data_IF_974430446062
#
_entry.id   IF_974430446062
#
_cell.length_a   1.000
_cell.length_b   1.000
_cell.length_c   1.000
_cell.angle_alpha   90.00
_cell.angle_beta   90.00
_cell.angle_gamma   90.00
#
_symmetry.space_group_name_H-M   'P 1'
#
loop_
_entity.id
_entity.type
_entity.pdbx_description
1 polymer ?
#
# COMPACT_ATOMS: atom_id res chain seq x y z
N UNK A 1 4.72 6.40 39.16
CA UNK A 1 5.39 5.52 39.32
C UNK A 1 4.82 4.27 39.67
N UNK A 2 4.01 3.50 38.39
CA UNK A 2 3.12 2.34 38.34
C UNK A 2 3.08 2.29 36.94
N UNK A 3 3.49 0.62 36.57
CA UNK A 3 3.25 0.11 35.66
C UNK A 3 3.73 0.53 34.38
N UNK A 4 5.03 0.14 34.18
CA UNK A 4 5.65 -0.10 32.78
C UNK A 4 6.52 -1.50 32.70
N UNK A 5 6.11 -2.07 33.43
CA UNK A 5 7.23 -3.39 32.95
C UNK A 5 6.07 -4.42 32.91
N UNK A 6 5.49 -5.48 31.58
CA UNK A 6 5.49 -6.39 31.62
C UNK A 6 5.61 -6.39 29.48
N UNK A 7 6.59 -7.33 29.21
CA UNK A 7 6.52 -8.29 28.20
C UNK A 7 6.17 -7.38 26.86
N UNK A 8 7.34 -7.88 26.26
CA UNK A 8 7.37 -8.86 24.91
C UNK A 8 7.10 -7.60 23.29
N UNK A 9 6.40 -7.00 23.35
CA UNK A 9 5.35 -6.01 22.60
C UNK A 9 6.29 -4.62 22.44
N UNK A 10 7.27 -4.04 23.14
CA UNK A 10 7.32 -3.08 23.52
C UNK A 10 7.87 -2.07 22.37
N UNK A 11 8.19 -2.25 21.02
CA UNK A 11 8.70 -1.90 19.92
C UNK A 11 7.63 -1.64 19.26
N UNK A 12 6.55 -2.37 18.74
CA UNK A 12 5.33 -1.82 18.30
C UNK A 12 4.34 -1.00 18.80
N UNK A 13 4.43 -1.27 20.47
CA UNK A 13 3.84 -0.06 21.31
C UNK A 13 4.04 1.09 21.14
N UNK A 14 5.58 1.14 21.48
CA UNK A 14 6.10 2.67 21.43
C UNK A 14 5.97 3.13 20.18
N UNK A 15 6.19 2.21 18.64
CA UNK A 15 5.85 2.98 17.27
C UNK A 15 4.24 3.18 17.28
N UNK A 16 3.24 2.70 17.93
CA UNK A 16 1.87 2.93 17.87
C UNK A 16 1.87 4.37 18.66
N UNK A 17 2.49 4.82 19.98
CA UNK A 17 1.92 5.49 20.07
C UNK A 17 2.75 7.15 19.59
N UNK A 18 4.13 6.84 19.00
CA UNK A 18 4.73 7.73 18.24
C UNK A 18 3.44 8.19 16.72
N UNK A 19 3.10 7.33 16.37
CA UNK A 19 2.50 6.89 15.42
C UNK A 19 1.00 7.65 15.38
N UNK A 20 0.48 8.02 16.66
CA UNK A 20 -0.70 8.32 17.38
C UNK A 20 -0.28 9.85 17.54
N UNK A 21 0.79 9.92 18.01
CA UNK A 21 1.32 11.28 19.02
C UNK A 21 1.29 12.25 17.11
N UNK A 22 1.93 12.11 16.29
CA UNK A 22 1.77 12.09 15.05
C UNK A 22 0.06 12.69 14.33
N UNK A 23 -0.12 12.07 13.97
CA UNK A 23 -1.90 12.14 13.78
C UNK A 23 -2.44 13.20 14.82
N UNK A 24 -2.00 13.11 15.84
CA UNK A 24 -2.82 14.28 16.52
C UNK A 24 -2.19 15.34 16.60
N UNK A 25 -1.07 15.25 16.56
CA UNK A 25 -0.24 16.80 15.75
C UNK A 25 -1.35 17.42 14.40
N UNK A 26 -1.21 16.23 13.24
CA UNK A 26 -2.17 16.49 11.96
C UNK A 26 -3.23 17.15 12.10
N UNK A 27 -4.26 16.34 13.45
CA UNK A 27 -5.36 16.66 13.91
C UNK A 27 -5.46 18.02 14.28
N UNK A 28 -4.36 18.34 15.25
CA UNK A 28 -4.58 19.77 15.84
C UNK A 28 -4.20 21.06 15.00
N UNK A 29 -4.00 20.26 13.45
CA UNK A 29 -3.01 21.35 12.53
C UNK A 29 -4.30 22.07 11.68
N UNK A 30 -5.27 20.79 11.45
CA UNK A 30 -6.32 20.74 10.61
C UNK A 30 -7.75 21.77 11.42
N UNK A 31 -7.57 21.43 12.42
CA UNK A 31 -8.50 22.20 13.41
C UNK A 31 -7.66 23.86 13.26
N UNK A 32 -6.77 23.94 13.55
CA UNK A 32 -6.27 25.39 13.55
C UNK A 32 -6.68 26.29 11.85
N UNK A 33 -6.19 25.16 10.54
CA UNK A 33 -6.29 25.62 9.25
C UNK A 33 -8.07 25.97 9.40
N UNK A 34 -8.61 25.43 9.81
CA UNK A 34 -10.09 25.37 9.55
C UNK A 34 -10.79 26.20 9.87
N UNK A 35 -9.81 27.04 11.17
CA UNK A 35 -10.17 28.23 11.95
C UNK A 35 -11.23 28.16 13.21
N UNK A 36 -11.56 26.74 13.42
CA UNK A 36 -12.15 26.35 14.61
C UNK A 36 -12.48 26.70 15.95
N UNK A 37 -10.74 27.30 15.76
CA UNK A 37 -10.23 27.00 17.47
C UNK A 37 -10.95 27.16 18.88
N UNK A 38 -12.35 28.21 18.57
CA UNK A 38 -12.70 28.39 19.31
C UNK A 38 -14.37 28.45 19.89
N UNK A 39 -14.52 27.48 18.93
CA UNK A 39 -16.50 26.86 18.61
C UNK A 39 -16.02 25.70 19.28
N UNK A 40 -17.29 25.22 19.98
CA UNK A 40 -17.31 23.99 20.75
C UNK A 40 -17.94 23.13 19.31
N UNK A 41 -17.16 22.98 18.51
CA UNK A 41 -17.02 21.80 17.84
C UNK A 41 -17.52 20.32 18.23
N UNK A 42 -18.65 19.66 18.13
CA UNK A 42 -18.89 17.91 18.86
C UNK A 42 -17.74 17.41 17.76
N UNK A 43 -16.96 16.81 18.78
CA UNK A 43 -15.64 15.36 18.05
C UNK A 43 -16.36 15.07 16.54
N UNK A 44 -17.36 14.49 16.25
CA UNK A 44 -17.68 13.82 15.16
C UNK A 44 -17.78 15.11 14.44
N UNK A 45 -18.06 16.08 14.33
CA UNK A 45 -18.08 16.95 13.50
C UNK A 45 -16.57 17.14 13.09
N UNK A 46 -15.80 17.70 13.46
CA UNK A 46 -14.83 17.57 13.31
C UNK A 46 -13.78 16.31 12.85
N UNK A 47 -14.25 15.57 13.00
CA UNK A 47 -13.89 14.00 12.42
C UNK A 47 -14.29 13.99 11.12
N UNK A 48 -15.44 14.06 10.71
CA UNK A 48 -16.55 14.46 9.41
C UNK A 48 -15.28 15.54 8.46
N UNK A 49 -15.36 16.83 9.03
CA UNK A 49 -14.12 17.94 8.28
C UNK A 49 -12.66 17.43 8.11
N UNK A 50 -12.42 16.79 9.00
CA UNK A 50 -10.74 16.43 8.83
C UNK A 50 -10.70 15.04 7.90
N UNK A 51 -11.87 14.37 8.18
CA UNK A 51 -11.59 12.99 6.84
C UNK A 51 -11.80 13.90 5.58
N UNK A 52 -12.53 14.32 5.83
CA UNK A 52 -13.04 15.36 3.76
C UNK A 52 -11.81 15.97 3.40
N UNK A 53 -10.85 16.84 4.38
CA UNK A 53 -10.15 17.70 3.73
C UNK A 53 -8.81 16.17 3.75
N UNK A 54 -8.49 15.34 4.42
CA UNK A 54 -7.02 14.42 4.42
C UNK A 54 -7.73 13.50 3.38
N UNK A 55 -8.56 13.07 3.18
CA UNK A 55 -9.42 12.22 2.42
C UNK A 55 -9.05 13.15 0.38
N UNK A 56 -9.31 14.25 0.55
CA UNK A 56 -9.21 15.15 -0.94
C UNK A 56 -8.30 15.42 -0.98
N UNK A 57 -7.03 15.14 -0.08
CA UNK A 57 -5.77 15.55 -0.53
C UNK A 57 -4.61 14.85 -0.78
N UNK A 58 -5.11 13.12 0.34
CA UNK A 58 -5.09 11.84 -0.33
C UNK A 58 -5.07 11.67 -2.00
N UNK A 59 -6.44 11.95 -2.10
CA UNK A 59 -6.89 11.92 -3.46
C UNK A 59 -6.31 12.14 -4.49
N UNK A 60 -6.08 13.81 -4.54
CA UNK A 60 -5.25 14.12 -5.28
C UNK A 60 -3.90 13.95 -5.55
N UNK A 61 -3.41 14.05 -4.65
CA UNK A 61 -1.84 13.20 -4.66
C UNK A 61 -1.62 11.95 -5.66
N UNK A 62 -2.95 11.14 -4.92
CA UNK A 62 -2.45 9.85 -5.43
C UNK A 62 -2.87 9.86 -7.20
N UNK A 63 -3.80 10.49 -7.39
CA UNK A 63 -4.27 10.69 -8.57
C UNK A 63 -3.37 11.77 -9.74
N UNK A 64 -2.54 12.41 -9.31
CA UNK A 64 -1.34 12.69 -9.67
C UNK A 64 -0.36 12.12 -9.90
N UNK A 65 0.25 11.20 -8.56
CA UNK A 65 1.11 10.20 -8.84
C UNK A 65 0.58 8.96 -9.60
N UNK A 66 -0.28 8.49 -9.60
CA UNK A 66 -1.16 7.26 -10.55
C UNK A 66 -1.05 7.35 -11.87
N UNK A 67 -1.35 8.63 -12.25
CA UNK A 67 -1.29 9.09 -13.62
C UNK A 67 -0.11 9.01 -14.59
N UNK A 68 1.36 9.39 -13.19
CA UNK A 68 2.50 9.07 -14.14
C UNK A 68 3.13 7.85 -14.12
N UNK A 69 2.76 6.58 -13.04
CA UNK A 69 2.55 5.39 -12.74
C UNK A 69 2.50 4.89 -14.15
N UNK A 70 0.70 5.02 -14.28
CA UNK A 70 -0.08 4.35 -15.57
C UNK A 70 0.53 4.27 -16.42
N UNK A 71 1.52 5.36 -17.23
CA UNK A 71 2.10 5.28 -18.24
C UNK A 71 2.82 4.65 -18.66
N UNK A 72 4.17 3.87 -17.31
CA UNK A 72 4.77 2.80 -17.68
C UNK A 72 4.42 1.43 -17.22
N UNK A 73 3.17 1.44 -16.11
CA UNK A 73 2.32 -0.16 -15.84
C UNK A 73 1.43 0.05 -14.90
N UNK A 74 0.28 -0.40 -15.50
CA UNK A 74 -0.77 -0.59 -14.47
C UNK A 74 -0.88 -1.53 -13.17
N UNK A 75 0.55 -2.34 -13.77
CA UNK A 75 0.53 -3.59 -12.70
C UNK A 75 1.52 -2.87 -11.62
N UNK A 76 2.05 -1.40 -11.52
CA UNK A 76 2.52 -0.95 -10.79
C UNK A 76 1.90 -0.39 -9.93
N UNK A 77 0.96 0.31 -10.62
CA UNK A 77 -0.07 0.77 -9.92
C UNK A 77 -1.14 -0.03 -8.49
N UNK A 78 -1.43 -1.30 -9.78
CA UNK A 78 -2.13 -2.56 -8.70
C UNK A 78 -1.07 -3.10 -7.31
N UNK A 79 0.19 -3.53 -7.76
CA UNK A 79 1.06 -3.09 -6.99
C UNK A 79 1.06 -2.40 -5.32
N UNK A 80 1.24 -1.12 -5.42
CA UNK A 80 1.32 0.05 -4.85
C UNK A 80 0.07 -0.07 -4.30
N UNK A 81 -1.37 -0.41 -4.96
CA UNK A 81 -1.92 -0.43 -3.92
C UNK A 81 -2.86 -1.60 -3.16
N UNK A 82 -2.43 -2.95 -3.80
CA UNK A 82 -2.38 -4.34 -2.83
C UNK A 82 -1.55 -3.85 -1.92
N UNK A 83 0.30 -3.13 -1.74
CA UNK A 83 0.86 -3.31 -0.87
C UNK A 83 0.32 -2.45 0.03
N UNK A 84 -0.53 -1.28 -0.10
CA UNK A 84 -1.30 -0.66 0.94
C UNK A 84 -1.92 -0.88 1.80
N UNK A 85 -2.98 -1.82 1.33
CA UNK A 85 -3.81 -2.46 1.24
C UNK A 85 -3.51 -3.85 2.78
N UNK A 86 -2.54 -4.30 2.43
CA UNK A 86 -1.58 -5.24 2.91
C UNK A 86 -1.14 -4.63 4.08
N UNK A 87 -0.52 -3.66 4.19
CA UNK A 87 0.37 -2.96 5.24
C UNK A 87 -1.14 -2.78 6.61
N UNK A 88 -2.18 -2.43 5.80
CA UNK A 88 -3.38 -1.71 6.96
C UNK A 88 -3.99 -3.08 7.62
N UNK A 89 -4.09 -4.06 6.62
CA UNK A 89 -4.71 -5.35 7.05
C UNK A 89 -3.69 -5.69 8.07
N UNK A 90 -2.66 -6.55 7.85
CA UNK A 90 -1.84 -6.90 9.07
C UNK A 90 -1.69 -6.15 9.88
N UNK A 91 -1.45 -4.87 9.90
CA UNK A 91 -1.41 -4.02 11.61
C UNK A 91 -3.06 -4.50 12.40
N UNK A 92 -4.10 -4.24 11.12
CA UNK A 92 -5.00 -4.50 11.78
C UNK A 92 -5.04 -6.13 12.81
N UNK A 93 -5.08 -7.11 11.86
CA UNK A 93 -4.77 -8.42 12.88
C UNK A 93 -4.01 -8.57 13.43
N UNK A 94 -2.09 -7.78 13.85
CA UNK A 94 -2.03 -7.86 14.96
C UNK A 94 -2.36 -7.00 16.41
N UNK A 95 -3.34 -6.21 16.21
CA UNK A 95 -3.64 -5.40 16.93
C UNK A 95 -4.80 -6.01 17.42
N UNK A 96 -5.26 -6.44 16.89
CA UNK A 96 -6.37 -7.65 17.13
C UNK A 96 -6.19 -8.82 18.52
N UNK A 97 -5.16 -9.44 17.69
CA UNK A 97 -4.70 -10.31 18.41
C UNK A 97 -4.42 -10.16 19.48
N UNK A 98 -3.75 -8.82 19.59
CA UNK A 98 -3.11 -8.37 21.12
C UNK A 98 -3.98 -8.14 21.89
N UNK A 99 -5.09 -7.54 21.31
CA UNK A 99 -6.43 -7.50 22.52
C UNK A 99 -7.26 -8.24 22.79
N UNK A 100 -7.09 -9.46 22.00
CA UNK A 100 -7.89 -10.78 22.24
C UNK A 100 -6.90 -11.78 22.94
N UNK A 101 -5.49 -11.49 23.46
CA UNK A 101 -5.08 -11.98 24.24
C UNK A 101 -4.65 -13.67 23.55
N UNK A 102 -4.53 -13.46 22.23
CA UNK A 102 -4.21 -14.72 20.98
C UNK A 102 -3.34 -14.88 20.58
N UNK A 103 -2.08 -13.62 20.70
CA UNK A 103 -0.56 -13.38 20.43
C UNK A 103 -0.37 -12.24 21.15
N UNK A 104 1.17 -11.95 20.74
CA UNK A 104 1.55 -11.00 21.29
C UNK A 104 1.92 -10.31 19.58
N UNK A 105 1.92 -8.92 20.12
CA UNK A 105 2.23 -8.01 18.86
C UNK A 105 3.60 -7.83 18.76
N UNK A 106 4.00 -8.58 17.51
CA UNK A 106 5.39 -8.52 17.30
C UNK A 106 5.44 -8.05 16.08
N UNK A 107 6.36 -7.51 16.08
CA UNK A 107 6.91 -6.71 14.68
C UNK A 107 7.31 -7.51 13.53
N UNK A 108 8.09 -8.47 13.72
CA UNK A 108 8.07 -9.23 13.08
C UNK A 108 7.27 -10.21 12.39
N UNK A 109 6.06 -10.40 13.24
CA UNK A 109 4.92 -11.03 12.54
C UNK A 109 4.19 -10.19 11.38
N UNK A 110 4.19 -8.75 11.84
CA UNK A 110 3.98 -7.51 10.28
C UNK A 110 4.96 -7.82 8.98
N UNK A 111 6.21 -7.52 9.30
CA UNK A 111 7.21 -7.85 8.55
C UNK A 111 7.54 -9.27 7.83
N UNK A 112 6.98 -10.60 8.06
CA UNK A 112 6.50 -11.53 7.79
C UNK A 112 5.23 -11.79 6.91
N UNK A 113 3.88 -10.94 7.66
CA UNK A 113 2.63 -11.09 7.31
C UNK A 113 3.43 -10.13 5.41
N UNK A 114 3.95 -8.74 5.14
CA UNK A 114 4.25 -8.04 4.18
C UNK A 114 5.53 -9.35 3.13
N UNK A 115 6.06 -10.00 3.96
CA UNK A 115 7.30 -10.81 3.05
C UNK A 115 6.64 -11.78 2.23
N UNK A 116 5.41 -12.60 3.41
CA UNK A 116 4.90 -12.88 2.19
C UNK A 116 4.02 -12.66 0.80
N UNK A 117 3.23 -11.46 1.14
CA UNK A 117 2.86 -11.03 -0.38
C UNK A 117 4.08 -10.69 -1.16
N UNK A 118 4.78 -9.75 -0.44
CA UNK A 118 6.48 -9.84 -1.80
C UNK A 118 7.15 -10.82 -2.87
N UNK A 119 6.82 -11.91 -1.98
CA UNK A 119 7.37 -13.16 -1.77
C UNK A 119 6.91 -13.81 -3.21
N UNK A 120 5.02 -14.23 -2.98
CA UNK A 120 4.07 -14.52 -3.57
C UNK A 120 4.06 -13.41 -4.94
N UNK A 121 4.11 -12.25 -5.11
CA UNK A 121 4.07 -10.89 -6.16
C UNK A 121 5.36 -11.39 -7.06
N UNK A 122 6.53 -11.48 -6.33
CA UNK A 122 7.80 -12.14 -7.50
C UNK A 122 7.71 -12.81 -8.14
N UNK A 123 6.96 -14.05 -7.76
CA UNK A 123 6.92 -15.76 -8.47
C UNK A 123 5.75 -14.85 -9.49
N UNK A 124 4.95 -14.32 -9.37
CA UNK A 124 4.07 -13.37 -10.42
C UNK A 124 4.72 -12.85 -11.77
N UNK A 125 5.91 -12.17 -10.86
CA UNK A 125 6.12 -11.44 -12.51
C UNK A 125 7.63 -12.07 -12.76
N UNK A 126 7.86 -12.69 -12.18
CA UNK A 126 8.63 -14.33 -12.88
C UNK A 126 8.04 -14.74 -14.30
N UNK A 127 6.66 -15.45 -13.59
CA UNK A 127 5.50 -16.04 -14.84
C UNK A 127 5.51 -15.42 -15.91
N UNK A 128 4.66 -13.92 -14.90
CA UNK A 128 4.58 -12.97 -16.38
C UNK A 128 5.45 -12.41 -17.44
N UNK A 129 6.90 -12.58 -17.10
CA UNK A 129 8.03 -12.12 -17.76
C UNK A 129 8.21 -13.50 -18.56
N UNK A 130 8.15 -14.56 -18.10
CA UNK A 130 7.98 -15.90 -19.26
C UNK A 130 7.31 -15.91 -20.30
N UNK A 131 5.92 -15.70 -19.63
CA UNK A 131 4.80 -15.49 -20.64
C UNK A 131 5.46 -14.40 -21.91
N UNK A 132 5.92 -13.27 -21.91
CA UNK A 132 6.59 -12.34 -22.56
C UNK A 132 7.09 -12.76 -23.11
N UNK A 133 8.26 -13.07 -22.94
CA UNK A 133 9.15 -13.43 -23.89
C UNK A 133 8.68 -14.70 -24.49
N UNK A 134 8.04 -15.89 -24.40
CA UNK A 134 7.74 -16.81 -24.83
C UNK A 134 6.83 -16.23 -26.30
N UNK A 135 5.55 -14.95 -26.04
CA UNK A 135 5.28 -14.90 -26.96
C UNK A 135 6.11 -13.80 -27.82
N UNK A 136 6.79 -13.21 -27.31
CA UNK A 136 7.62 -12.33 -28.50
C UNK A 136 8.72 -13.63 -29.36
N UNK A 137 9.43 -14.58 -28.77
CA UNK A 137 9.24 -15.63 -30.04
C UNK A 137 9.01 -15.87 -31.19
N UNK A 138 7.31 -16.45 -30.54
CA UNK A 138 6.47 -16.84 -30.85
C UNK A 138 6.37 -15.94 -32.45
N UNK A 139 6.35 -14.45 -32.35
CA UNK A 139 5.52 -13.66 -33.23
C UNK A 139 6.81 -13.30 -34.12
N UNK A 140 8.18 -13.01 -33.84
CA UNK A 140 9.07 -13.15 -34.49
C UNK A 140 9.91 -14.77 -35.41
N UNK A 141 9.24 -15.85 -35.10
CA UNK A 141 8.91 -16.76 -36.42
C UNK A 141 8.05 -16.79 -36.69
N UNK A 142 6.28 -16.41 -36.85
CA UNK A 142 5.70 -15.65 -37.45
C UNK A 142 5.87 -14.85 -38.51
N UNK A 143 6.58 -14.27 -38.19
CA UNK A 143 7.12 -12.80 -39.46
C UNK A 143 7.64 -13.12 -40.09
N UNK A 144 9.12 -14.22 -39.23
CA UNK A 144 10.02 -14.54 -40.54
C UNK A 144 9.53 -15.49 -41.45
N UNK A 145 8.57 -16.16 -41.54
CA UNK A 145 8.16 -17.62 -41.88
C UNK A 145 7.28 -16.62 -43.20
N UNK A 146 6.30 -15.60 -42.73
CA UNK A 146 5.78 -14.73 -43.71
C UNK A 146 6.67 -14.44 -44.59
N UNK A 147 8.02 -13.19 -44.26
CA UNK A 147 8.64 -12.97 -45.16
C UNK A 147 9.15 -13.72 -46.36
N UNK A 148 9.68 -15.29 -45.78
CA UNK A 148 10.12 -16.11 -46.89
C UNK A 148 9.16 -16.75 -47.79
N UNK A 149 8.14 -16.37 -47.73
CA UNK A 149 7.17 -16.24 -48.66
C UNK A 149 6.99 -15.81 -49.71
N UNK A 150 7.00 -14.69 -49.55
CA UNK A 150 6.90 -13.69 -50.23
C UNK A 150 8.33 -13.19 -50.98
N UNK A 151 9.14 -13.39 -51.01
CA UNK A 151 10.48 -13.78 -51.38
C UNK A 151 10.61 -14.85 -52.64
N UNK A 152 9.65 -15.41 -52.28
CA UNK A 152 9.18 -17.11 -53.09
C UNK A 152 8.36 -16.61 -54.02
N UNK A 153 7.75 -15.41 -54.30
CA UNK A 153 6.52 -15.60 -55.29
C UNK A 153 6.98 -13.96 -56.56
N UNK A 154 8.09 -13.53 -56.10
CA UNK A 154 8.14 -12.34 -56.77
C UNK A 154 9.46 -12.92 -57.71
N UNK A 155 9.71 -14.39 -57.38
CA UNK A 155 10.78 -14.31 -58.75
C UNK A 155 10.37 -15.53 -59.64
#
# INVERSE_FOLDING_TARGET
MYIYQYLGGGTIIKLLKIMAEFINNIHDEVVNLVGIGDYAIDDKKLHFISMAIIGMAIFTITQFVFKRVAKYSITAISFIYTFTVMIVIVFVIEIQQKLTNRGNMEFADIAYGIYGFLYVFLIYLVIKLIFIFAKKQLVKLSDKKTNKFKDTEEQ
#
